data_IF_723675744588
#
_entry.id   IF_723675744588
#
_cell.length_a   1.000
_cell.length_b   1.000
_cell.length_c   1.000
_cell.angle_alpha   90.00
_cell.angle_beta   90.00
_cell.angle_gamma   90.00
#
_symmetry.space_group_name_H-M   'P 1'
#
loop_
_entity.id
_entity.type
_entity.pdbx_description
1 polymer ?
#
# COMPACT_ATOMS: atom_id res chain seq x y z
N UNK A 1 -14.57 -6.70 -23.83
CA UNK A 1 -14.02 -5.40 -24.18
C UNK A 1 -12.36 -5.58 -24.35
N UNK A 2 -11.63 -5.28 -25.55
CA UNK A 2 -10.13 -5.73 -25.20
C UNK A 2 -9.56 -4.93 -24.48
N UNK A 3 -8.35 -5.75 -23.05
CA UNK A 3 -7.72 -4.82 -22.64
C UNK A 3 -6.68 -4.41 -23.79
N UNK A 4 -6.79 -3.09 -23.52
CA UNK A 4 -5.43 -2.07 -24.03
C UNK A 4 -4.38 -2.40 -23.46
N UNK A 5 -3.60 -3.01 -23.31
CA UNK A 5 -2.16 -3.53 -22.87
C UNK A 5 -1.45 -2.43 -23.41
N UNK A 6 -1.13 -0.78 -23.60
CA UNK A 6 -0.15 -0.56 -23.90
C UNK A 6 1.74 -0.88 -23.66
N UNK A 7 2.27 -1.67 -24.44
CA UNK A 7 3.26 -2.17 -24.33
C UNK A 7 4.15 -0.93 -23.86
N UNK A 8 5.00 -1.33 -22.51
CA UNK A 8 5.80 -0.44 -21.86
C UNK A 8 7.09 -0.11 -23.04
N UNK A 9 6.92 0.98 -23.48
CA UNK A 9 8.13 1.28 -24.24
C UNK A 9 9.44 1.69 -23.96
N UNK A 10 10.80 1.41 -24.81
CA UNK A 10 11.93 1.99 -24.20
C UNK A 10 12.44 3.18 -23.51
N UNK A 11 11.13 4.38 -24.41
CA UNK A 11 11.05 5.74 -23.71
C UNK A 11 10.76 5.70 -22.39
N UNK A 12 9.28 5.24 -21.97
CA UNK A 12 9.21 4.98 -21.09
C UNK A 12 9.65 4.87 -19.49
N UNK A 13 10.47 3.41 -20.01
CA UNK A 13 11.22 3.19 -18.72
C UNK A 13 12.53 4.60 -18.76
N UNK A 14 12.86 4.74 -20.05
CA UNK A 14 13.94 5.54 -19.61
C UNK A 14 13.56 7.01 -18.60
N UNK A 15 12.37 7.37 -19.67
CA UNK A 15 11.61 8.66 -18.80
C UNK A 15 11.12 8.02 -17.15
N UNK A 16 10.66 6.95 -16.70
CA UNK A 16 10.66 6.67 -15.00
C UNK A 16 12.10 6.75 -14.61
N UNK A 17 12.96 6.29 -15.20
CA UNK A 17 14.56 6.03 -14.55
C UNK A 17 14.89 7.63 -14.06
N UNK A 18 15.17 8.61 -15.00
CA UNK A 18 15.19 9.74 -14.96
C UNK A 18 14.13 10.47 -13.94
N UNK A 19 13.36 10.33 -14.11
CA UNK A 19 12.45 10.82 -12.82
C UNK A 19 12.71 10.46 -11.31
N UNK A 20 12.69 9.01 -11.33
CA UNK A 20 13.07 8.55 -10.13
C UNK A 20 14.44 9.39 -9.75
N UNK A 21 15.18 9.71 -10.31
CA UNK A 21 16.52 9.96 -9.74
C UNK A 21 16.85 11.48 -9.56
N UNK A 22 16.15 12.08 -9.93
CA UNK A 22 15.64 13.25 -9.62
C UNK A 22 14.71 13.60 -8.24
N UNK A 23 14.37 12.72 -8.00
CA UNK A 23 13.61 12.85 -6.51
C UNK A 23 14.70 12.60 -5.21
N UNK A 24 14.06 13.64 -4.13
CA UNK A 24 15.24 14.25 -3.09
C UNK A 24 14.50 12.47 -1.94
N UNK A 25 13.25 12.56 -2.25
CA UNK A 25 12.43 12.24 -1.31
C UNK A 25 11.29 11.43 -2.04
N UNK A 26 11.26 9.93 -1.96
CA UNK A 26 9.90 8.90 -2.34
C UNK A 26 9.00 8.90 -1.66
N UNK A 27 8.18 8.24 -1.82
CA UNK A 27 6.89 8.13 -0.78
C UNK A 27 6.61 6.70 -1.21
N UNK A 28 6.61 5.92 -0.80
CA UNK A 28 6.58 4.23 -1.07
C UNK A 28 4.98 3.56 -0.63
N UNK A 29 4.11 3.38 -1.28
CA UNK A 29 3.02 1.81 -1.07
C UNK A 29 3.77 0.58 -0.75
N UNK A 30 3.44 -0.48 -0.46
CA UNK A 30 3.77 -1.47 -0.06
C UNK A 30 3.32 -2.39 -1.00
N UNK A 31 2.00 -2.77 -0.66
CA UNK A 31 1.36 -3.87 -1.41
C UNK A 31 0.86 -2.94 -3.08
N UNK A 32 1.05 -3.97 -3.82
CA UNK A 32 1.42 -3.51 -5.35
C UNK A 32 2.25 -2.72 -5.71
N UNK A 33 2.96 -2.53 -4.87
CA UNK A 33 4.14 -1.37 -5.38
C UNK A 33 5.50 -1.83 -4.84
N UNK A 34 5.48 -2.48 -3.67
CA UNK A 34 6.90 -2.97 -3.04
C UNK A 34 6.49 -4.54 -3.41
N UNK A 35 6.05 -5.21 -2.62
CA UNK A 35 5.43 -6.91 -2.64
C UNK A 35 4.43 -6.64 -3.60
N UNK A 36 4.19 -7.90 -4.82
CA UNK A 36 2.81 -8.12 -5.75
C UNK A 36 1.77 -8.86 -4.77
N UNK A 37 1.34 -8.41 -3.92
CA UNK A 37 0.62 -9.02 -2.99
C UNK A 37 -0.96 -8.37 -2.73
N UNK A 38 -1.51 -7.65 -3.51
CA UNK A 38 -2.89 -7.33 -3.62
C UNK A 38 -4.07 -8.53 -3.65
N UNK A 39 -3.55 -9.51 -4.57
CA UNK A 39 -4.51 -10.59 -4.36
C UNK A 39 -4.74 -11.53 -3.41
N UNK A 40 -3.31 -11.40 -2.58
CA UNK A 40 -3.19 -12.16 -1.15
C UNK A 40 -4.09 -11.63 0.08
N UNK A 41 -4.75 -10.32 -0.10
CA UNK A 41 -5.22 -9.37 0.65
C UNK A 41 -6.76 -9.75 -0.08
N UNK A 42 -7.47 -9.64 -1.52
CA UNK A 42 -8.13 -10.38 -1.83
C UNK A 42 -9.23 -11.64 -1.13
N UNK A 43 -8.06 -12.59 -1.19
CA UNK A 43 -7.94 -13.88 -0.66
C UNK A 43 -8.45 -14.11 0.68
N UNK A 44 -7.83 -13.03 1.17
CA UNK A 44 -7.17 -12.86 2.86
C UNK A 44 -9.12 -12.81 3.60
N UNK A 45 -9.36 -11.27 3.19
CA UNK A 45 -10.93 -11.28 3.05
C UNK A 45 -11.81 -11.95 2.87
N UNK A 46 -11.65 -12.66 1.66
CA UNK A 46 -12.80 -13.99 1.32
C UNK A 46 -12.97 -15.06 2.40
N UNK A 47 -11.41 -15.37 2.55
CA UNK A 47 -11.64 -16.49 3.87
C UNK A 47 -11.91 -15.84 5.29
N UNK A 48 -11.52 -14.76 5.67
CA UNK A 48 -12.03 -14.25 6.60
C UNK A 48 -13.27 -14.14 6.46
N UNK A 49 -14.35 -13.81 5.59
CA UNK A 49 -15.97 -13.84 5.83
C UNK A 49 -16.81 -15.06 5.08
N UNK A 50 -16.14 -15.58 4.81
CA UNK A 50 -16.63 -17.42 4.34
C UNK A 50 -17.78 -17.60 5.36
N UNK A 51 -17.38 -17.89 6.16
CA UNK A 51 -18.25 -18.16 7.46
C UNK A 51 -19.76 -17.97 7.23
N UNK A 52 -19.76 -16.39 7.02
CA UNK A 52 -21.39 -15.29 6.58
C UNK A 52 -21.85 -15.70 5.45
N UNK A 53 -21.60 -16.49 4.52
CA UNK A 53 -22.24 -17.45 3.41
C UNK A 53 -21.63 -16.14 2.35
N UNK A 54 -21.85 -16.62 0.72
CA UNK A 54 -21.46 -16.67 -0.34
C UNK A 54 -21.57 -15.12 -0.92
N UNK A 55 -22.53 -14.44 -0.22
CA UNK A 55 -22.91 -13.41 -1.08
C UNK A 55 -22.06 -11.94 0.17
N UNK A 56 -21.98 -12.16 1.31
CA UNK A 56 -21.18 -11.38 1.92
C UNK A 56 -19.66 -11.54 1.48
N UNK A 57 -19.68 -12.49 1.19
CA UNK A 57 -17.90 -12.84 0.58
C UNK A 57 -17.83 -11.96 -0.85
N UNK A 58 -18.78 -12.43 -1.48
CA UNK A 58 -19.16 -11.31 -2.83
C UNK A 58 -19.15 -9.92 -2.80
N UNK A 59 -19.62 -9.38 -1.64
CA UNK A 59 -19.68 -8.25 -1.88
C UNK A 59 -18.56 -7.59 -0.69
N UNK A 60 -18.14 -7.78 0.09
CA UNK A 60 -16.57 -7.60 0.69
C UNK A 60 -15.46 -7.52 -0.36
N UNK A 61 -15.39 -9.11 -1.62
CA UNK A 61 -14.22 -8.78 -2.54
C UNK A 61 -14.51 -7.76 -2.98
N UNK A 62 -15.83 -7.60 -3.61
CA UNK A 62 -16.02 -6.66 -4.39
C UNK A 62 -15.18 -4.79 -4.30
N UNK A 63 -15.65 -4.94 -2.66
CA UNK A 63 -15.35 -3.71 -2.35
C UNK A 63 -14.03 -3.89 -1.99
N UNK A 64 -13.64 -4.82 -1.82
CA UNK A 64 -12.12 -4.30 -1.13
C UNK A 64 -11.16 -3.86 -2.74
N UNK A 65 -11.63 -4.90 -3.86
CA UNK A 65 -11.27 -4.63 -4.73
C UNK A 65 -11.34 -3.36 -5.67
N UNK A 66 -12.19 -2.73 -5.03
CA UNK A 66 -12.75 -1.36 -5.67
C UNK A 66 -12.27 -0.22 -5.26
N UNK A 67 -11.56 -0.64 -3.77
CA UNK A 67 -11.44 0.32 -2.83
C UNK A 67 -9.82 0.24 -2.25
N UNK A 68 -8.68 -0.41 -3.00
CA UNK A 68 -7.41 -0.63 -2.62
C UNK A 68 -6.93 0.82 -1.70
N UNK A 69 -5.74 0.42 -1.22
CA UNK A 69 -5.13 1.57 -0.10
C UNK A 69 -6.01 1.55 0.78
N UNK A 70 -7.41 1.22 0.94
CA UNK A 70 -8.36 1.97 2.49
C UNK A 70 -7.75 0.81 3.51
N UNK A 71 -7.41 1.57 4.60
CA UNK A 71 -7.61 0.29 5.62
C UNK A 71 -8.45 -0.62 6.21
N UNK A 72 -7.81 -2.10 6.51
CA UNK A 72 -8.56 -2.80 7.31
C UNK A 72 -9.70 -2.14 8.52
N UNK A 73 -9.23 -1.07 9.07
CA UNK A 73 -9.70 -0.35 10.18
C UNK A 73 -11.44 0.26 9.97
N UNK A 74 -11.61 0.61 8.57
CA UNK A 74 -12.49 1.54 8.06
C UNK A 74 -13.28 0.58 7.61
N UNK A 75 -13.11 -0.92 7.06
CA UNK A 75 -13.32 -1.97 5.91
C UNK A 75 -14.00 -2.77 7.07
N UNK A 76 -13.24 -3.11 8.14
CA UNK A 76 -13.84 -4.31 9.18
C UNK A 76 -15.58 -3.90 9.71
N UNK A 77 -15.15 -2.58 9.79
CA UNK A 77 -16.52 -2.44 10.50
C UNK A 77 -17.92 -2.49 9.44
N UNK A 78 -17.23 -2.03 8.74
CA UNK A 78 -18.64 -1.84 7.05
C UNK A 78 -19.07 -3.52 6.83
N UNK A 79 -17.83 -4.35 6.59
CA UNK A 79 -18.13 -5.66 6.35
C UNK A 79 -18.76 -6.51 7.50
N UNK A 80 -18.42 -6.18 8.83
CA UNK A 80 -19.58 -6.74 9.63
C UNK A 80 -20.70 -6.55 9.63
N UNK A 81 -20.85 -5.33 9.71
CA UNK A 81 -22.15 -4.61 9.19
C UNK A 81 -23.02 -5.37 8.14
N UNK A 82 -22.53 -5.88 7.03
CA UNK A 82 -23.21 -6.71 5.43
C UNK A 82 -23.05 -8.43 6.53
N UNK A 83 -22.33 -8.26 7.10
CA UNK A 83 -22.43 -10.01 8.14
C UNK A 83 -23.32 -10.09 8.81
N UNK A 84 -24.05 -8.91 9.28
CA UNK A 84 -25.08 -9.04 10.52
C UNK A 84 -24.31 -8.84 11.73
N UNK A 85 -23.19 -8.83 11.99
CA UNK A 85 -22.46 -9.19 13.05
C UNK A 85 -22.56 -7.81 13.96
N UNK A 86 -21.89 -7.21 15.22
CA UNK A 86 -21.90 -5.95 15.41
C UNK A 86 -20.46 -5.21 15.85
N UNK A 87 -20.69 -4.05 14.87
CA UNK A 87 -19.44 -3.58 14.64
C UNK A 87 -18.77 -2.72 16.23
N UNK A 88 -18.75 -3.52 17.39
CA UNK A 88 -18.56 -2.95 18.54
C UNK A 88 -16.38 -2.96 18.28
N UNK A 89 -15.94 -1.81 19.39
CA UNK A 89 -14.51 -2.38 19.06
C UNK A 89 -13.57 -3.98 19.44
N UNK A 90 -14.27 -4.19 19.94
CA UNK A 90 -13.70 -5.64 20.58
C UNK A 90 -13.52 -6.74 19.31
N UNK A 91 -14.84 -6.62 18.66
CA UNK A 91 -15.11 -7.70 17.41
C UNK A 91 -14.03 -6.93 16.47
N UNK A 92 -14.30 -5.89 16.12
CA UNK A 92 -13.66 -5.05 14.88
C UNK A 92 -12.21 -5.27 15.11
N UNK A 93 -11.40 -5.34 16.14
CA UNK A 93 -9.94 -5.87 16.86
C UNK A 93 -9.67 -6.85 16.75
N UNK A 94 -10.76 -8.44 16.42
CA UNK A 94 -10.53 -9.57 16.89
C UNK A 94 -10.03 -9.66 15.01
N UNK A 95 -11.59 -9.29 14.58
CA UNK A 95 -11.04 -9.14 12.63
C UNK A 95 -10.16 -8.88 12.50
N UNK A 96 -9.34 -7.85 12.96
CA UNK A 96 -8.33 -7.49 12.01
C UNK A 96 -7.26 -7.93 12.90
N UNK A 97 -6.79 -8.85 13.83
CA UNK A 97 -6.27 -9.27 14.20
C UNK A 97 -6.15 -11.13 13.32
N UNK A 98 -7.31 -11.56 13.39
CA UNK A 98 -7.74 -12.74 12.35
C UNK A 98 -7.15 -12.10 10.67
N UNK A 99 -7.41 -11.21 10.37
CA UNK A 99 -7.15 -11.20 9.39
C UNK A 99 -5.62 -10.43 8.83
N UNK A 100 -4.80 -9.90 9.46
CA UNK A 100 -3.72 -10.30 9.69
C UNK A 100 -2.76 -11.37 10.03
N UNK A 101 -3.63 -12.40 10.37
CA UNK A 101 -2.74 -13.87 11.05
C UNK A 101 -2.92 -14.96 9.47
N UNK A 102 -4.06 -14.46 8.80
CA UNK A 102 -4.24 -14.91 7.70
C UNK A 102 -3.26 -14.37 6.70
N UNK A 103 -2.84 -12.88 6.41
CA UNK A 103 -2.09 -12.42 5.16
C UNK A 103 -0.82 -11.99 5.62
N UNK A 104 -0.45 -12.25 6.28
CA UNK A 104 1.03 -11.46 6.69
C UNK A 104 2.31 -12.42 6.29
N UNK A 105 2.18 -13.71 6.64
CA UNK A 105 3.45 -14.72 5.96
C UNK A 105 3.27 -14.93 4.35
N UNK A 106 1.76 -14.46 4.20
CA UNK A 106 1.60 -14.75 2.27
C UNK A 106 2.34 -13.64 1.47
N UNK A 107 1.97 -12.33 2.57
CA UNK A 107 2.67 -11.04 1.96
C UNK A 107 4.00 -11.22 2.00
N UNK A 108 4.82 -11.83 2.72
CA UNK A 108 6.22 -11.88 3.05
C UNK A 108 6.58 -12.93 1.97
N UNK A 109 5.70 -14.24 1.78
CA UNK A 109 5.89 -14.55 0.39
C UNK A 109 6.01 -13.98 -0.89
N UNK A 110 4.55 -13.19 -1.35
CA UNK A 110 4.44 -12.82 -2.36
C UNK A 110 5.84 -12.49 -3.20
N UNK A 111 5.54 -12.50 -4.58
CA UNK A 111 6.42 -12.10 -5.71
C UNK A 111 6.79 -10.45 -5.00
N UNK A 112 8.28 -10.01 -5.60
CA UNK A 112 8.80 -8.84 -5.61
C UNK A 112 8.02 -7.98 -6.90
N UNK A 113 7.66 -6.80 -6.76
CA UNK A 113 7.70 -6.22 -8.02
C UNK A 113 8.81 -5.95 -8.75
N UNK A 114 8.87 -6.08 -10.17
CA UNK A 114 10.31 -6.20 -10.36
C UNK A 114 11.00 -5.19 -10.24
N UNK A 115 12.26 -5.11 -10.30
CA UNK A 115 13.37 -4.42 -9.83
C UNK A 115 13.21 -3.22 -8.56
N UNK A 116 12.22 -4.03 -7.92
CA UNK A 116 11.96 -2.56 -7.04
C UNK A 116 12.80 -2.88 -5.79
N UNK A 117 12.90 -4.23 -5.38
CA UNK A 117 14.00 -4.75 -4.25
C UNK A 117 15.12 -3.70 -4.67
N UNK A 118 15.74 -4.47 -5.99
CA UNK A 118 17.41 -3.65 -6.35
C UNK A 118 17.52 -2.22 -6.38
N UNK A 119 16.10 -1.28 -6.38
CA UNK A 119 16.50 -0.18 -6.62
C UNK A 119 16.27 0.49 -4.48
N UNK A 120 15.51 0.32 -4.54
CA UNK A 120 15.26 0.37 -2.86
C UNK A 120 16.62 -0.33 -1.67
N UNK A 121 17.46 -1.38 -2.31
CA UNK A 121 19.11 -1.33 -1.71
C UNK A 121 20.14 -0.59 -2.11
N UNK A 122 19.67 -0.55 -3.75
CA UNK A 122 20.88 0.14 -4.25
C UNK A 122 20.91 2.16 -3.90
N UNK A 123 19.67 2.39 -3.62
CA UNK A 123 19.91 3.99 -3.73
C UNK A 123 18.73 4.60 -2.34
N UNK A 124 18.92 3.96 -0.99
CA UNK A 124 17.81 4.09 0.31
C UNK A 124 19.61 5.34 1.11
N UNK A 125 21.00 5.21 0.75
CA UNK A 125 21.33 6.19 0.94
C UNK A 125 21.61 7.28 0.34
N UNK A 126 21.12 7.38 -0.59
CA UNK A 126 21.13 9.01 -1.53
C UNK A 126 20.03 9.64 -1.98
N UNK A 127 18.80 8.63 -1.46
CA UNK A 127 17.50 9.28 -1.53
C UNK A 127 16.85 8.83 0.11
N UNK A 128 16.00 9.90 0.49
CA UNK A 128 14.98 9.68 1.57
C UNK A 128 13.77 8.86 0.78
N UNK A 129 13.58 7.44 1.55
CA UNK A 129 12.65 6.56 1.36
C UNK A 129 11.40 6.77 2.67
N UNK A 130 10.45 7.49 1.83
CA UNK A 130 9.48 6.81 3.21
C UNK A 130 8.88 5.94 2.73
N UNK A 131 8.29 5.07 4.00
CA UNK A 131 6.80 3.87 3.77
C UNK A 131 5.71 4.43 3.60
N UNK A 132 4.85 4.16 3.08
CA UNK A 132 3.29 5.18 3.35
C UNK A 132 2.14 3.69 3.07
N UNK A 133 1.75 3.31 4.15
CA UNK A 133 0.79 1.79 3.83
C UNK A 133 -0.55 2.18 4.37
N UNK A 134 -1.79 1.47 3.94
CA UNK A 134 -2.52 1.24 5.08
C UNK A 134 -2.64 -0.04 5.78
N UNK A 135 -1.66 -0.93 5.77
CA UNK A 135 -1.23 -1.81 6.27
C UNK A 135 -0.75 -1.30 8.05
N UNK A 136 -1.28 -2.05 8.94
CA UNK A 136 -1.21 -1.41 10.28
C UNK A 136 0.36 -1.41 10.74
N UNK A 137 0.55 -0.38 11.19
CA UNK A 137 2.17 0.20 11.80
C UNK A 137 2.46 -0.84 12.39
N UNK A 138 2.68 -1.92 13.53
CA UNK A 138 3.18 -3.01 13.52
C UNK A 138 3.53 -4.10 12.46
N UNK A 139 2.38 -4.38 11.83
CA UNK A 139 2.44 -5.54 11.29
C UNK A 139 3.54 -4.82 9.67
N UNK A 140 3.48 -3.82 9.60
CA UNK A 140 4.36 -3.43 8.68
C UNK A 140 6.14 -3.31 8.71
N UNK A 141 6.27 -3.35 9.95
CA UNK A 141 7.24 -3.24 10.76
C UNK A 141 7.97 -4.47 10.99
N UNK A 142 7.24 -5.27 11.19
CA UNK A 142 7.37 -6.83 11.17
C UNK A 142 7.64 -7.76 9.77
N UNK A 143 6.99 -7.46 8.94
CA UNK A 143 6.93 -7.61 7.59
C UNK A 143 8.58 -6.74 6.60
N UNK A 144 8.81 -5.63 7.33
CA UNK A 144 9.71 -4.95 7.12
C UNK A 144 11.03 -5.26 7.73
N UNK A 145 11.08 -6.01 8.18
CA UNK A 145 12.13 -6.48 9.44
C UNK A 145 12.48 -7.93 8.94
N UNK A 146 11.59 -8.82 8.66
CA UNK A 146 11.85 -9.98 8.15
C UNK A 146 11.91 -10.13 6.64
N UNK A 147 11.62 -8.86 6.13
CA UNK A 147 12.22 -8.64 4.22
C UNK A 147 13.54 -8.20 4.25
N UNK A 148 14.28 -8.06 5.42
CA UNK A 148 15.46 -7.12 5.49
C UNK A 148 15.54 -5.35 4.98
N UNK A 149 14.55 -5.31 4.73
CA UNK A 149 13.97 -4.24 4.27
C UNK A 149 14.21 -2.60 5.12
N UNK A 150 14.07 -2.75 6.78
CA UNK A 150 13.98 -1.90 7.68
C UNK A 150 14.90 -0.68 7.13
N UNK A 151 16.04 -0.67 6.77
CA UNK A 151 17.25 0.11 7.11
C UNK A 151 17.37 1.23 5.66
N UNK A 152 16.32 0.33 4.85
CA UNK A 152 16.03 1.23 3.10
C UNK A 152 14.94 1.97 3.56
N UNK A 153 14.04 2.84 4.46
CA UNK A 153 13.01 3.73 5.09
C UNK A 153 14.03 4.34 5.65
N UNK A 154 13.49 5.89 5.58
CA UNK A 154 13.82 6.95 6.93
C UNK A 154 12.68 6.67 7.95
N UNK A 155 11.41 6.77 7.50
CA UNK A 155 10.36 6.50 7.82
C UNK A 155 9.32 5.84 7.80
N UNK A 156 9.06 4.88 8.59
CA UNK A 156 7.51 4.04 8.16
C UNK A 156 6.12 4.29 8.62
N UNK A 157 5.30 4.50 7.90
CA UNK A 157 3.69 5.15 8.36
C UNK A 157 2.63 4.00 7.80
N UNK A 158 2.13 3.10 8.76
CA UNK A 158 1.34 2.57 8.61
C UNK A 158 -0.02 3.25 8.93
N UNK A 159 -1.21 2.45 8.81
CA UNK A 159 -2.46 3.10 9.89
C UNK A 159 -2.09 2.88 11.31
N UNK A 160 -3.17 3.37 11.55
CA UNK A 160 -4.13 4.49 11.08
C UNK A 160 -4.00 5.78 10.32
N UNK A 161 -2.62 5.98 10.47
CA UNK A 161 -2.61 7.28 9.62
C UNK A 161 -2.80 7.43 7.95
N UNK A 162 -3.17 8.48 7.81
CA UNK A 162 -3.36 8.50 6.36
C UNK A 162 -2.68 8.83 5.63
N UNK A 163 -2.46 8.34 3.94
CA UNK A 163 -1.26 8.76 3.21
C UNK A 163 -0.87 10.04 3.39
N UNK A 164 -2.26 11.17 2.88
CA UNK A 164 -1.81 12.03 2.47
C UNK A 164 -1.47 13.06 3.78
N UNK A 165 -1.95 12.83 4.76
CA UNK A 165 -1.53 13.44 6.17
C UNK A 165 0.09 12.93 6.60
N UNK A 166 0.36 11.88 6.27
CA UNK A 166 1.99 11.60 6.52
C UNK A 166 3.01 12.49 5.45
N UNK A 167 2.35 12.60 4.03
CA UNK A 167 2.88 13.39 2.74
C UNK A 167 2.95 14.85 3.36
N UNK A 168 2.35 15.15 3.70
CA UNK A 168 1.89 16.73 4.40
C UNK A 168 3.58 16.84 5.45
N UNK A 169 2.82 16.43 6.39
CA UNK A 169 3.65 15.86 7.92
C UNK A 169 5.42 15.96 7.55
N UNK A 170 5.58 15.19 6.50
CA UNK A 170 6.97 14.66 5.82
C UNK A 170 7.86 15.80 5.38
N UNK A 171 6.94 16.02 4.20
CA UNK A 171 6.80 17.85 3.38
C UNK A 171 7.85 18.75 4.43
N UNK A 172 6.86 19.30 5.57
CA UNK A 172 7.19 20.15 5.92
C UNK A 172 8.08 20.10 7.11
N UNK A 173 8.33 18.89 7.57
CA UNK A 173 9.33 18.42 8.87
C UNK A 173 10.90 18.23 8.18
N UNK A 174 10.49 18.11 7.08
CA UNK A 174 12.07 17.40 6.89
C UNK A 174 12.08 18.70 5.68
N UNK A 175 11.54 19.21 5.32
CA UNK A 175 11.73 20.54 4.38
C UNK A 175 12.36 20.56 3.06
N UNK A 176 11.23 19.48 2.79
CA UNK A 176 11.20 18.78 1.25
C UNK A 176 10.31 20.24 0.30
N UNK A 177 10.24 20.28 -0.68
CA UNK A 177 9.47 21.13 -1.80
C UNK A 177 8.90 19.80 -2.28
N UNK A 178 7.41 20.15 -2.87
CA UNK A 178 7.05 19.05 -3.69
C UNK A 178 6.88 18.63 -5.03
N UNK A 179 7.94 19.37 -5.53
CA UNK A 179 8.98 18.93 -6.92
C UNK A 179 9.87 18.48 -6.33
N UNK A 180 10.59 18.15 -5.28
CA UNK A 180 11.64 17.36 -4.94
C UNK A 180 10.88 15.87 -4.26
N UNK A 181 9.78 15.69 -4.45
CA UNK A 181 9.03 14.54 -4.00
C UNK A 181 8.17 14.04 -5.21
N UNK A 182 8.25 12.47 -4.70
CA UNK A 182 7.33 11.30 -5.76
C UNK A 182 6.36 10.77 -4.58
N UNK A 183 5.25 10.37 -5.21
CA UNK A 183 4.70 8.97 -4.68
C UNK A 183 4.37 8.14 -5.52
N UNK A 184 4.60 7.15 -5.37
CA UNK A 184 4.45 5.73 -5.83
C UNK A 184 3.51 5.29 -5.02
N UNK A 185 2.41 4.75 -6.33
CA UNK A 185 1.64 4.03 -5.22
C UNK A 185 0.89 3.03 -6.40
N UNK A 186 -0.59 2.37 -6.78
CA UNK A 186 -1.12 1.15 -7.20
C UNK A 186 -2.78 2.03 -6.86
N UNK A 187 -3.00 2.56 -6.09
CA UNK A 187 -4.51 2.95 -5.78
C UNK A 187 -4.80 4.68 -5.64
N UNK A 188 -5.67 5.09 -5.76
CA UNK A 188 -6.70 6.21 -5.61
C UNK A 188 -6.42 6.67 -4.05
N UNK A 189 -5.86 5.78 -2.98
CA UNK A 189 -5.43 6.71 -2.03
C UNK A 189 -4.11 7.51 -2.19
N UNK A 190 -3.20 6.76 -3.09
CA UNK A 190 -2.06 7.18 -3.23
C UNK A 190 -1.85 8.41 -3.99
N UNK A 191 -2.70 8.36 -5.17
CA UNK A 191 -3.37 9.70 -6.29
C UNK A 191 -3.61 10.63 -5.61
N UNK A 192 -4.52 10.65 -4.44
CA UNK A 192 -4.97 11.78 -3.76
C UNK A 192 -3.96 12.43 -2.84
N UNK A 193 -3.24 11.38 -1.66
CA UNK A 193 -2.34 11.47 -0.97
C UNK A 193 -1.17 12.94 -1.76
N UNK A 194 -0.59 12.15 -2.70
CA UNK A 194 -0.14 12.76 -3.96
C UNK A 194 -0.87 14.41 -4.45
N UNK A 195 -1.88 14.05 -5.21
CA UNK A 195 -2.24 15.33 -5.39
C UNK A 195 -2.93 16.29 -4.61
N UNK A 196 -2.82 16.12 -3.50
CA UNK A 196 -3.82 17.00 -2.39
C UNK A 196 -2.22 17.64 -1.66
N UNK A 197 -1.20 16.98 -1.67
CA UNK A 197 -0.02 18.00 -1.26
C UNK A 197 1.12 18.44 -2.98
N UNK A 198 0.83 18.52 -4.10
CA UNK A 198 1.32 19.23 -5.02
C UNK A 198 2.38 18.12 -4.86
N UNK A 199 2.40 16.71 -4.91
CA UNK A 199 3.57 16.40 -5.37
C UNK A 199 3.52 15.19 -6.67
N UNK A 200 4.47 14.73 -7.02
CA UNK A 200 4.59 13.95 -8.33
C UNK A 200 3.73 12.67 -8.31
N UNK A 201 2.68 12.14 -8.94
CA UNK A 201 2.80 10.83 -8.86
C UNK A 201 3.19 9.61 -10.25
N UNK A 202 3.36 7.95 -9.46
CA UNK A 202 3.75 7.42 -10.42
C UNK A 202 3.49 6.53 -10.17
N UNK A 203 1.87 6.09 -11.12
CA UNK A 203 1.52 4.52 -10.92
C UNK A 203 1.98 4.07 -11.41
N UNK A 204 1.75 2.51 -10.27
CA UNK A 204 2.49 1.39 -10.81
C UNK A 204 1.09 0.77 -11.25
N UNK A 205 0.55 -0.01 -11.95
CA UNK A 205 -0.46 -1.08 -12.94
C UNK A 205 -0.59 -2.42 -12.27
N UNK A 206 -0.91 -2.90 -11.11
CA UNK A 206 -1.35 -4.35 -10.70
C UNK A 206 -1.94 -5.17 -12.22
#
# INVERSE_FOLDING_TARGET
>A
MASFRRKITSETVKQTKILLKEKQVIFWDFDGVIKDSVAVKSLGYEKLFLPFGEEVVKLVTQHHEAHGGVSRYDKIPLYLDWAGEPANPIQIQEFCHRFSNLVQQAVIDSPWVPGVHKYLKSNHARQDFILITATPQEEIEQILHTLELTCCFREVHGAPKTKSNVVNDVLKRLHYFPDQALVIGDSETDFHAAKQNNVAFLLRRT
#
